data_IF_379959213504
#
_entry.id   IF_379959213504
#
_cell.length_a   1.000
_cell.length_b   1.000
_cell.length_c   1.000
_cell.angle_alpha   90.00
_cell.angle_beta   90.00
_cell.angle_gamma   90.00
#
_symmetry.space_group_name_H-M   'P 1'
#
loop_
_entity.id
_entity.type
_entity.pdbx_description
1 polymer ?
#
# COMPACT_ATOMS: atom_id res chain seq x y z
N UNK A 1 -2.76 8.10 15.33
CA UNK A 1 -2.66 6.71 15.32
C UNK A 1 -1.44 6.54 14.38
N UNK A 2 -0.49 5.77 14.61
CA UNK A 2 0.77 5.55 13.59
C UNK A 2 0.75 4.52 13.08
N UNK A 3 0.88 4.76 11.93
CA UNK A 3 0.84 3.67 10.13
C UNK A 3 2.29 3.45 10.55
N UNK A 4 2.60 2.08 9.78
CA UNK A 4 3.70 1.63 9.04
C UNK A 4 3.63 1.19 7.86
N UNK A 5 2.65 0.98 7.41
CA UNK A 5 3.25 0.90 5.54
C UNK A 5 1.22 1.36 5.33
N UNK A 6 1.67 2.32 4.38
CA UNK A 6 0.56 2.75 3.52
C UNK A 6 0.59 2.03 2.01
N UNK A 7 -0.52 1.31 1.74
CA UNK A 7 -1.11 1.08 0.03
C UNK A 7 -1.76 1.90 -0.21
N UNK A 8 -1.34 2.36 -1.70
CA UNK A 8 -2.50 3.22 -2.15
C UNK A 8 -2.43 2.36 -3.36
N UNK A 9 -3.95 2.19 -4.33
CA UNK A 9 -4.02 1.91 -5.43
C UNK A 9 -3.39 2.71 -6.07
N UNK A 10 -2.97 1.86 -7.33
CA UNK A 10 -2.56 2.48 -8.98
C UNK A 10 -3.62 2.92 -9.69
N UNK A 11 -4.75 2.91 -9.36
CA UNK A 11 -5.82 3.76 -9.99
C UNK A 11 -6.12 4.66 -9.67
N UNK A 12 -5.37 5.19 -8.38
CA UNK A 12 -5.43 6.53 -7.65
C UNK A 12 -5.10 7.64 -8.52
N UNK A 13 -5.54 8.49 -8.52
CA UNK A 13 -5.41 9.80 -9.12
C UNK A 13 -4.07 10.55 -8.22
N UNK A 14 -3.48 11.23 -9.36
CA UNK A 14 -2.21 11.76 -8.66
C UNK A 14 -2.15 12.80 -8.02
N UNK A 15 -2.94 13.41 -7.58
CA UNK A 15 -2.94 14.22 -6.85
C UNK A 15 -3.52 13.21 -5.33
N UNK A 16 -3.88 12.55 -5.14
CA UNK A 16 -3.91 11.33 -4.16
C UNK A 16 -3.24 11.01 -3.90
N UNK A 17 -2.32 10.38 -4.82
CA UNK A 17 -0.87 9.59 -4.60
C UNK A 17 0.22 10.48 -4.15
N UNK A 18 0.33 12.03 -4.94
CA UNK A 18 1.57 12.90 -4.02
C UNK A 18 0.66 13.50 -2.31
N UNK A 19 -0.46 13.47 -2.04
CA UNK A 19 -0.81 13.34 -0.77
C UNK A 19 -0.18 12.55 0.13
N UNK A 20 -0.66 11.12 -0.36
CA UNK A 20 -0.19 10.66 1.01
C UNK A 20 1.61 10.39 0.44
N UNK A 21 1.90 10.36 -0.68
CA UNK A 21 3.67 10.30 -0.31
C UNK A 21 4.19 11.63 0.04
N UNK A 22 3.65 12.83 0.09
CA UNK A 22 3.88 13.89 1.11
C UNK A 22 3.55 13.86 2.48
N UNK A 23 2.23 13.13 3.11
CA UNK A 23 2.00 12.60 4.28
C UNK A 23 3.31 11.79 5.01
N UNK A 24 3.16 10.45 4.30
CA UNK A 24 4.18 9.35 4.36
C UNK A 24 5.92 9.69 4.36
N UNK A 25 5.92 11.01 3.73
CA UNK A 25 7.14 11.09 3.96
C UNK A 25 8.10 12.17 4.57
N UNK A 26 7.14 12.49 5.24
CA UNK A 26 7.03 13.48 6.79
C UNK A 26 6.91 12.41 8.05
N UNK A 27 6.08 11.49 8.19
CA UNK A 27 6.08 10.19 9.07
C UNK A 27 6.64 9.84 9.14
N UNK A 28 8.09 9.14 8.04
CA UNK A 28 8.54 8.13 7.54
C UNK A 28 8.26 6.53 7.58
N UNK A 29 6.75 6.75 6.80
CA UNK A 29 5.90 5.86 6.61
C UNK A 29 6.31 5.48 5.55
N UNK A 30 6.45 4.17 5.35
CA UNK A 30 6.62 3.37 3.90
C UNK A 30 5.16 2.98 3.26
N UNK A 31 5.54 3.70 1.56
CA UNK A 31 4.22 3.84 0.83
C UNK A 31 4.60 3.03 -0.19
N UNK A 32 3.21 2.08 -0.54
CA UNK A 32 3.48 1.35 -1.78
C UNK A 32 2.79 1.34 -2.77
N UNK A 33 2.45 1.81 -3.66
CA UNK A 33 1.91 1.48 -4.91
C UNK A 33 1.01 -0.01 -5.59
N UNK A 34 -0.10 -0.68 -5.01
CA UNK A 34 -0.44 -1.93 -5.19
C UNK A 34 -1.79 -2.03 -5.80
N UNK A 35 -2.49 -3.01 -6.73
CA UNK A 35 -3.10 -3.10 -6.86
C UNK A 35 -4.10 -2.06 -7.29
N UNK A 36 -5.88 -2.27 -7.53
CA UNK A 36 -6.76 -1.24 -7.90
C UNK A 36 -8.00 -1.05 -6.37
N UNK A 37 -8.14 -0.30 -6.52
CA UNK A 37 -9.03 0.44 -5.43
C UNK A 37 -10.68 -0.67 -4.99
N UNK A 38 -10.56 -1.50 -5.99
CA UNK A 38 -11.69 -2.50 -5.99
C UNK A 38 -11.54 -4.07 -5.14
N UNK A 39 -10.14 -4.00 -6.18
CA UNK A 39 -9.56 -5.58 -5.77
C UNK A 39 -9.03 -4.89 -3.69
N UNK A 40 -8.62 -4.12 -3.65
CA UNK A 40 -8.24 -3.59 -2.63
C UNK A 40 -9.34 -3.85 -1.35
N UNK A 41 -10.57 -3.15 -1.69
CA UNK A 41 -11.45 -3.20 -0.94
C UNK A 41 -12.15 -4.72 -0.92
N UNK A 42 -12.10 -5.33 -1.83
CA UNK A 42 -12.66 -6.64 -1.65
C UNK A 42 -11.99 -7.40 -0.61
N UNK A 43 -10.39 -7.28 -0.87
CA UNK A 43 -9.56 -8.21 0.02
C UNK A 43 -9.81 -8.10 1.18
N UNK A 44 -9.97 -6.68 1.88
CA UNK A 44 -9.94 -6.61 2.90
C UNK A 44 -11.65 -6.94 3.76
N UNK A 45 -12.83 -7.47 2.51
CA UNK A 45 -13.77 -7.36 2.97
C UNK A 45 -14.57 -5.88 2.66
N UNK A 46 -14.02 -4.79 2.37
CA UNK A 46 -14.71 -3.70 2.82
C UNK A 46 -15.42 -2.83 1.61
N UNK A 47 -15.75 -1.85 1.31
CA UNK A 47 -16.12 -1.06 0.32
C UNK A 47 -14.95 -0.49 -0.41
N UNK A 48 -14.58 -0.01 -2.17
CA UNK A 48 -13.27 0.03 -2.67
C UNK A 48 -12.96 1.29 -1.92
N UNK A 49 -11.49 1.02 -1.78
CA UNK A 49 -10.70 2.46 -1.49
C UNK A 49 -9.23 2.32 -2.16
N UNK A 50 -8.87 3.69 -2.47
CA UNK A 50 -8.20 3.91 -3.17
C UNK A 50 -6.54 3.82 -2.15
N UNK A 51 -6.66 4.18 -0.83
CA UNK A 51 -5.53 3.92 0.05
C UNK A 51 -5.71 2.82 1.43
N UNK A 52 -5.14 2.12 1.81
CA UNK A 52 -5.15 1.45 2.89
C UNK A 52 -3.23 1.86 3.98
N UNK A 53 -4.29 2.24 5.10
CA UNK A 53 -3.28 2.24 6.08
C UNK A 53 -3.09 1.29 7.03
N UNK A 54 -1.79 0.78 7.29
CA UNK A 54 -1.35 -0.30 7.85
C UNK A 54 -1.01 0.14 9.54
N UNK A 55 -1.64 -0.32 10.25
CA UNK A 55 -1.02 0.33 11.99
C UNK A 55 -0.41 -0.54 12.39
N UNK A 56 -0.50 -1.96 12.29
CA UNK A 56 0.60 -3.08 12.65
C UNK A 56 1.85 -3.37 12.37
N UNK A 57 2.90 -3.09 13.21
CA UNK A 57 4.39 -3.38 12.43
C UNK A 57 5.05 -4.58 11.93
N UNK A 58 3.84 -6.07 12.43
CA UNK A 58 4.61 -7.30 11.75
C UNK A 58 3.25 -7.35 10.35
N UNK A 59 2.66 -7.18 10.53
CA UNK A 59 1.49 -7.01 9.07
C UNK A 59 2.08 -6.30 7.89
N UNK A 60 2.41 -5.07 8.67
CA UNK A 60 3.01 -3.99 7.75
C UNK A 60 4.94 -4.85 6.85
N UNK A 61 5.41 -5.26 7.97
CA UNK A 61 6.81 -5.87 7.32
C UNK A 61 6.66 -7.06 6.40
N UNK A 62 5.38 -8.03 7.04
CA UNK A 62 4.99 -9.01 5.95
C UNK A 62 4.71 -8.37 4.68
N UNK A 63 3.53 -7.88 4.55
CA UNK A 63 3.37 -6.92 3.19
C UNK A 63 4.06 -6.11 2.72
N UNK A 64 4.79 -5.85 2.96
CA UNK A 64 5.73 -4.87 2.13
C UNK A 64 6.56 -5.80 1.66
N UNK A 65 7.32 -6.73 2.51
CA UNK A 65 8.01 -8.29 1.88
C UNK A 65 6.88 -8.75 0.40
N UNK A 66 6.20 -9.32 0.85
CA UNK A 66 5.22 -9.73 -0.35
C UNK A 66 5.18 -8.97 -1.73
N UNK A 67 5.21 -7.47 -1.03
CA UNK A 67 4.65 -6.23 -2.65
C UNK A 67 6.05 -6.72 -3.14
N UNK A 68 7.23 -6.39 -2.57
CA UNK A 68 8.81 -6.71 -3.18
C UNK A 68 9.25 -7.87 -3.71
N UNK A 69 8.51 -8.75 -3.28
CA UNK A 69 8.75 -10.44 -3.57
C UNK A 69 8.13 -10.17 -5.11
N UNK A 70 7.07 -10.14 -5.11
CA UNK A 70 6.16 -10.38 -6.57
C UNK A 70 6.63 -9.64 -7.43
N UNK A 71 7.69 -8.49 -7.14
CA UNK A 71 8.33 -7.47 -7.98
C UNK A 71 9.38 -8.73 -8.90
N UNK A 72 10.04 -9.26 -7.49
CA UNK A 72 11.16 -9.69 -7.93
C UNK A 72 11.13 -11.43 -8.54
N UNK A 73 9.89 -12.13 -7.90
CA UNK A 73 9.59 -13.74 -8.72
C UNK A 73 9.07 -14.19 -10.02
N UNK A 74 9.73 -12.97 -10.93
CA UNK A 74 9.32 -13.17 -12.50
C UNK A 74 10.44 -13.37 -13.01
N UNK A 75 11.48 -13.25 -12.08
CA UNK A 75 12.94 -13.33 -12.57
C UNK A 75 13.55 -14.71 -12.87
N UNK A 76 13.05 -16.23 -12.48
CA UNK A 76 13.55 -16.96 -11.92
C UNK A 76 12.35 -18.34 -12.55
N UNK A 77 12.06 -17.89 -14.15
CA UNK A 77 11.36 -19.37 -14.05
C UNK A 77 12.16 -18.99 -16.14
#
# INVERSE_FOLDING_TARGET
QKAHLVLVSRDASDRTKRLFQNKCNFSQVRLILYGEKDAMGKAIGHTPRSSVAVTDKGLADALYKIANEQENGRADR
#
